data_IF_207782938800
#
_entry.id   IF_207782938800
#
_cell.length_a   1.000
_cell.length_b   1.000
_cell.length_c   1.000
_cell.angle_alpha   90.00
_cell.angle_beta   90.00
_cell.angle_gamma   90.00
#
_symmetry.space_group_name_H-M   'P 1'
#
loop_
_entity.id
_entity.type
_entity.pdbx_description
1 polymer ?
#
# COMPACT_ATOMS: atom_id res chain seq x y z
N UNK A 1 -34.66 -20.05 -23.93
CA UNK A 1 -33.30 -20.22 -25.05
C UNK A 1 -32.26 -21.47 -24.68
N UNK A 2 -32.73 -22.84 -25.27
CA UNK A 2 -31.56 -23.57 -25.48
C UNK A 2 -30.50 -23.09 -26.04
N UNK A 3 -29.35 -22.95 -24.89
CA UNK A 3 -27.98 -23.37 -25.47
C UNK A 3 -27.27 -24.10 -26.40
N UNK A 4 -27.72 -23.90 -27.79
CA UNK A 4 -26.58 -24.64 -28.66
C UNK A 4 -25.27 -25.08 -28.43
N UNK A 5 -25.69 -27.08 -27.48
CA UNK A 5 -23.93 -27.33 -27.18
C UNK A 5 -23.43 -28.26 -28.31
N UNK A 6 -22.59 -27.09 -28.70
CA UNK A 6 -21.29 -27.26 -29.17
C UNK A 6 -20.32 -28.67 -28.67
N UNK A 7 -20.54 -29.36 -29.49
CA UNK A 7 -19.60 -30.82 -29.07
C UNK A 7 -18.48 -30.53 -29.97
N UNK A 8 -17.24 -30.70 -29.35
CA UNK A 8 -15.67 -30.50 -29.84
C UNK A 8 -15.00 -30.39 -29.08
N UNK A 9 -13.98 -31.42 -29.74
CA UNK A 9 -12.63 -31.81 -29.06
C UNK A 9 -12.02 -30.85 -28.39
N UNK A 10 -11.19 -30.04 -27.69
CA UNK A 10 -10.07 -29.20 -27.34
C UNK A 10 -8.98 -28.98 -27.83
N UNK A 11 -8.74 -28.20 -28.01
CA UNK A 11 -7.00 -28.52 -29.12
C UNK A 11 -5.94 -28.58 -28.14
N UNK A 12 -4.74 -29.66 -28.09
CA UNK A 12 -3.80 -29.91 -27.45
C UNK A 12 -3.32 -28.53 -26.84
N UNK A 13 -2.65 -27.89 -28.23
CA UNK A 13 -1.55 -26.84 -27.95
C UNK A 13 -2.07 -25.59 -27.45
N UNK A 14 -3.61 -25.65 -27.62
CA UNK A 14 -4.26 -24.22 -26.59
C UNK A 14 -4.38 -24.41 -24.93
N UNK A 15 -4.81 -25.76 -25.06
CA UNK A 15 -4.66 -25.90 -23.87
C UNK A 15 -3.08 -25.97 -22.86
N UNK A 16 -2.10 -26.19 -23.71
CA UNK A 16 -0.96 -25.66 -23.07
C UNK A 16 -0.54 -24.38 -22.60
N UNK A 17 -0.95 -24.26 -24.01
CA UNK A 17 -0.81 -22.33 -23.85
C UNK A 17 -1.27 -21.45 -22.60
N UNK A 18 -2.72 -21.38 -22.90
CA UNK A 18 -3.39 -21.49 -21.53
C UNK A 18 -3.25 -21.89 -20.19
N UNK A 19 -2.42 -23.31 -20.25
CA UNK A 19 -2.00 -23.80 -18.96
C UNK A 19 -0.67 -23.23 -18.35
N UNK A 20 0.43 -22.67 -19.35
CA UNK A 20 1.49 -21.74 -19.65
C UNK A 20 1.36 -20.80 -19.07
N UNK A 21 0.48 -20.09 -19.47
CA UNK A 21 0.31 -18.39 -19.21
C UNK A 21 -0.55 -18.22 -18.24
N UNK A 22 -1.80 -19.05 -17.60
CA UNK A 22 -2.72 -18.91 -17.17
C UNK A 22 -3.46 -19.74 -16.42
N UNK A 23 -2.69 -20.73 -15.50
CA UNK A 23 -2.93 -21.85 -15.10
C UNK A 23 -4.11 -22.71 -15.05
N UNK A 24 -5.23 -21.86 -14.62
CA UNK A 24 -6.74 -22.16 -14.43
C UNK A 24 -7.50 -22.08 -15.60
N UNK A 25 -6.88 -21.02 -16.71
CA UNK A 25 -7.99 -21.27 -17.71
C UNK A 25 -7.35 -21.88 -18.72
N UNK A 26 -6.08 -22.58 -18.69
CA UNK A 26 -5.77 -24.61 -19.03
C UNK A 26 -6.55 -25.37 -18.37
N UNK A 27 -6.86 -25.40 -17.59
CA UNK A 27 -7.97 -26.07 -16.46
C UNK A 27 -9.78 -26.07 -17.34
N UNK A 28 -10.07 -24.98 -17.14
CA UNK A 28 -11.45 -24.11 -17.79
C UNK A 28 -11.60 -24.64 -19.14
N UNK A 29 -10.29 -24.40 -20.24
CA UNK A 29 -10.55 -25.09 -21.06
C UNK A 29 -11.02 -26.03 -21.53
N UNK A 30 -9.93 -27.12 -20.84
CA UNK A 30 -10.96 -28.74 -21.42
C UNK A 30 -12.28 -29.00 -20.02
N UNK A 31 -12.59 -27.88 -19.47
CA UNK A 31 -13.96 -28.13 -18.78
C UNK A 31 -13.53 -29.07 -17.15
N UNK A 32 -12.81 -28.70 -16.70
CA UNK A 32 -12.52 -29.40 -15.57
C UNK A 32 -12.01 -28.28 -13.75
N UNK A 33 -13.10 -27.71 -13.45
CA UNK A 33 -12.83 -26.90 -12.93
C UNK A 33 -12.21 -27.03 -11.64
N UNK A 34 -12.33 -28.13 -11.33
CA UNK A 34 -11.79 -28.50 -9.70
C UNK A 34 -10.64 -28.70 -9.89
N UNK A 35 -9.79 -28.65 -11.11
CA UNK A 35 -8.41 -28.66 -11.39
C UNK A 35 -8.13 -26.79 -11.37
N UNK A 36 -8.78 -26.61 -12.18
CA UNK A 36 -8.97 -25.11 -12.14
C UNK A 36 -8.66 -24.23 -10.75
N UNK A 37 -9.67 -24.81 -9.82
CA UNK A 37 -9.52 -24.48 -8.26
C UNK A 37 -8.40 -24.61 -7.81
N UNK A 38 -7.70 -26.05 -8.02
CA UNK A 38 -6.86 -26.35 -7.25
C UNK A 38 -5.32 -25.83 -7.84
N UNK A 39 -5.09 -25.32 -9.09
CA UNK A 39 -4.31 -24.71 -9.61
C UNK A 39 -4.32 -23.07 -9.23
N UNK A 40 -5.35 -23.13 -9.01
CA UNK A 40 -5.56 -21.92 -8.80
C UNK A 40 -5.46 -21.15 -6.92
N UNK A 41 -5.56 -22.04 -6.03
CA UNK A 41 -5.39 -21.95 -4.94
C UNK A 41 -3.95 -22.56 -4.87
N UNK A 42 -3.27 -22.72 -5.46
CA UNK A 42 -1.66 -23.51 -5.30
C UNK A 42 -0.81 -21.81 -5.95
N UNK A 43 -1.36 -21.67 -6.85
CA UNK A 43 -0.91 -19.95 -7.55
C UNK A 43 -0.86 -18.61 -6.12
N UNK A 44 -1.78 -19.22 -5.39
CA UNK A 44 -2.70 -17.76 -4.29
C UNK A 44 -1.78 -18.39 -3.06
N UNK A 45 -1.50 -19.40 -2.86
CA UNK A 45 -0.32 -20.31 -1.94
C UNK A 45 1.34 -19.71 -2.39
N UNK A 46 1.52 -20.05 -3.52
CA UNK A 46 3.22 -19.52 -3.98
C UNK A 46 3.22 -17.64 -4.28
N UNK A 47 1.81 -17.42 -4.21
CA UNK A 47 1.80 -15.91 -4.13
C UNK A 47 2.26 -15.25 -3.00
N UNK A 48 1.75 -15.85 -1.84
CA UNK A 48 1.22 -15.00 -0.58
C UNK A 48 3.14 -15.94 -0.02
N UNK A 49 3.53 -16.86 -0.18
CA UNK A 49 4.63 -17.87 0.54
C UNK A 49 5.38 -16.91 -0.55
N UNK A 50 5.82 -16.13 -1.45
CA UNK A 50 6.44 -15.33 -2.06
C UNK A 50 6.88 -14.13 -1.43
N UNK A 51 5.78 -13.29 -1.24
CA UNK A 51 5.38 -11.60 -0.39
C UNK A 51 5.81 -12.19 1.22
N UNK A 52 5.60 -13.41 1.66
CA UNK A 52 5.80 -13.39 3.45
C UNK A 52 7.25 -14.05 3.44
N UNK A 53 7.72 -15.31 2.56
CA UNK A 53 8.71 -16.20 2.94
C UNK A 53 9.58 -15.97 2.52
N UNK A 54 9.46 -16.04 0.88
CA UNK A 54 10.77 -15.63 0.07
C UNK A 54 11.26 -14.52 -0.53
N UNK A 55 10.95 -13.47 0.19
CA UNK A 55 10.61 -12.04 0.11
C UNK A 55 12.43 -12.00 -0.75
N UNK A 56 13.59 -12.36 0.32
CA UNK A 56 14.49 -11.89 -0.54
C UNK A 56 15.00 -12.59 -1.35
N UNK A 57 14.63 -13.58 -1.63
CA UNK A 57 14.38 -14.40 -3.02
C UNK A 57 13.30 -14.68 -3.79
N UNK A 58 12.73 -13.62 -4.35
CA UNK A 58 11.60 -13.61 -5.47
C UNK A 58 11.99 -14.04 -6.46
N UNK A 59 13.33 -14.19 -6.72
CA UNK A 59 13.72 -15.16 -7.86
C UNK A 59 12.97 -16.70 -8.00
N UNK A 60 13.05 -17.07 -6.39
CA UNK A 60 12.63 -18.84 -6.46
C UNK A 60 11.59 -18.93 -6.06
N UNK A 61 10.70 -17.56 -5.89
CA UNK A 61 9.04 -17.71 -5.70
C UNK A 61 8.58 -17.87 -7.68
N UNK A 62 9.40 -16.93 -8.47
CA UNK A 62 9.24 -17.20 -9.93
C UNK A 62 9.15 -18.05 -10.35
N UNK A 63 10.72 -19.04 -10.00
CA UNK A 63 11.04 -20.38 -10.52
C UNK A 63 10.10 -21.36 -10.09
N UNK A 64 9.75 -21.44 -8.59
CA UNK A 64 8.13 -22.37 -8.42
C UNK A 64 7.01 -21.97 -9.23
N UNK A 65 6.42 -20.98 -9.18
CA UNK A 65 5.48 -20.58 -10.39
C UNK A 65 5.61 -21.04 -11.66
N UNK A 66 6.62 -20.98 -12.31
CA UNK A 66 7.23 -21.41 -13.49
C UNK A 66 6.66 -22.78 -13.63
N UNK A 67 7.71 -23.27 -12.40
CA UNK A 67 7.29 -24.94 -12.82
C UNK A 67 5.91 -25.47 -12.62
N UNK A 68 5.10 -24.97 -11.87
CA UNK A 68 3.94 -25.09 -11.95
C UNK A 68 3.04 -24.78 -13.29
N UNK A 69 3.65 -23.58 -13.60
CA UNK A 69 2.44 -23.30 -14.48
C UNK A 69 3.15 -24.47 -16.01
N UNK A 70 4.54 -24.58 -15.81
CA UNK A 70 4.84 -25.96 -16.89
C UNK A 70 3.80 -27.20 -16.61
N UNK A 71 3.50 -27.41 -15.38
CA UNK A 71 3.30 -28.84 -15.21
C UNK A 71 1.66 -28.50 -15.64
N UNK A 72 1.19 -27.67 -15.17
CA UNK A 72 -0.08 -27.14 -15.24
C UNK A 72 -0.29 -27.39 -17.11
N UNK A 73 0.80 -26.95 -17.72
CA UNK A 73 0.36 -26.90 -19.54
C UNK A 73 0.45 -28.24 -19.54
N UNK A 74 1.59 -29.24 -19.38
CA UNK A 74 1.41 -30.47 -19.59
C UNK A 74 0.28 -31.35 -19.49
N UNK A 75 -0.54 -31.12 -18.08
CA UNK A 75 -1.69 -31.60 -17.54
C UNK A 75 -2.63 -31.48 -18.17
N UNK A 76 -3.02 -29.86 -18.81
CA UNK A 76 -3.99 -30.08 -19.76
C UNK A 76 -3.74 -30.11 -20.82
N UNK A 77 -2.66 -29.97 -21.74
CA UNK A 77 -2.35 -31.32 -22.69
C UNK A 77 -2.71 -32.57 -23.00
N UNK A 78 -2.59 -32.97 -21.45
CA UNK A 78 -2.57 -34.61 -21.80
C UNK A 78 -4.41 -34.89 -21.97
N UNK A 79 -4.91 -34.13 -20.49
CA UNK A 79 -6.20 -33.80 -20.67
C UNK A 79 -7.17 -33.94 -21.80
N UNK A 80 -6.49 -32.44 -22.51
CA UNK A 80 -7.43 -32.18 -23.73
C UNK A 80 -7.15 -33.53 -24.62
N UNK A 81 -6.02 -34.41 -24.97
CA UNK A 81 -6.29 -35.48 -25.61
C UNK A 81 -6.29 -36.86 -25.30
N UNK A 82 -7.08 -37.02 -24.13
CA UNK A 82 -7.69 -38.10 -23.45
C UNK A 82 -9.28 -37.55 -23.65
N UNK A 83 -9.45 -36.33 -24.02
CA UNK A 83 -10.81 -36.00 -23.88
C UNK A 83 -11.79 -36.44 -25.32
N UNK A 84 -12.95 -37.27 -25.34
CA UNK A 84 -13.86 -37.36 -26.30
C UNK A 84 -14.25 -36.15 -26.53
N UNK A 85 -15.70 -36.24 -27.57
CA UNK A 85 -16.22 -34.99 -27.67
C UNK A 85 -16.88 -34.18 -26.38
N UNK A 86 -16.29 -33.19 -26.07
CA UNK A 86 -17.47 -33.13 -24.59
C UNK A 86 -18.13 -31.85 -25.15
N UNK A 87 -19.62 -32.01 -24.19
CA UNK A 87 -20.10 -30.96 -24.14
C UNK A 87 -19.43 -29.93 -23.46
N UNK A 88 -19.59 -28.57 -24.33
CA UNK A 88 -18.31 -27.83 -23.73
C UNK A 88 -19.43 -26.91 -22.97
N UNK A 89 -18.97 -26.43 -21.59
CA UNK A 89 -20.12 -25.34 -20.94
C UNK A 89 -19.56 -24.24 -21.09
N UNK A 90 -20.23 -23.16 -21.21
CA UNK A 90 -20.06 -21.42 -21.51
C UNK A 90 -18.84 -20.86 -20.72
N UNK A 91 -18.22 -21.27 -19.59
CA UNK A 91 -16.90 -20.97 -19.13
C UNK A 91 -15.73 -21.87 -19.82
N UNK A 92 -15.57 -22.79 -20.56
CA UNK A 92 -14.57 -23.31 -21.30
C UNK A 92 -14.30 -23.08 -22.59
N UNK A 93 -15.51 -21.83 -23.21
CA UNK A 93 -15.77 -21.16 -24.50
C UNK A 93 -14.80 -19.96 -24.50
N UNK A 94 -14.42 -19.35 -25.64
CA UNK A 94 -13.29 -18.31 -25.81
C UNK A 94 -14.45 -17.14 -25.00
N UNK A 95 -15.17 -16.86 -24.91
CA UNK A 95 -16.45 -15.47 -24.51
C UNK A 95 -16.38 -15.98 -23.04
N UNK A 96 -16.58 -17.25 -22.67
CA UNK A 96 -16.59 -17.81 -21.18
C UNK A 96 -14.99 -17.18 -20.37
N UNK A 97 -13.39 -18.25 -20.76
CA UNK A 97 -12.76 -17.41 -20.82
C UNK A 97 -12.30 -15.78 -20.04
N UNK A 98 -12.77 -15.17 -21.53
CA UNK A 98 -12.44 -13.60 -21.09
C UNK A 98 -13.40 -13.22 -20.58
N UNK A 99 -14.21 -13.74 -20.17
CA UNK A 99 -15.70 -12.98 -19.14
C UNK A 99 -15.24 -13.53 -17.46
N UNK A 100 -14.40 -14.95 -17.36
CA UNK A 100 -13.93 -14.75 -15.90
C UNK A 100 -12.65 -14.26 -15.83
N UNK A 101 -11.79 -13.85 -16.79
CA UNK A 101 -10.77 -12.92 -16.50
C UNK A 101 -11.20 -11.57 -16.40
N UNK A 102 -12.10 -10.81 -17.30
CA UNK A 102 -12.29 -9.95 -16.94
C UNK A 102 -12.83 -9.83 -15.84
N UNK A 103 -13.98 -10.61 -15.22
CA UNK A 103 -14.46 -10.68 -13.69
C UNK A 103 -13.63 -10.56 -12.57
N UNK A 104 -12.39 -11.12 -12.64
CA UNK A 104 -11.23 -10.99 -11.75
C UNK A 104 -10.39 -9.96 -12.18
N UNK A 105 -10.26 -9.66 -13.30
CA UNK A 105 -9.82 -8.23 -12.98
C UNK A 105 -10.68 -7.07 -12.63
N UNK A 106 -11.36 -6.84 -13.08
CA UNK A 106 -12.93 -5.94 -12.40
C UNK A 106 -13.06 -6.23 -10.96
N UNK A 107 -12.91 -7.21 -10.28
CA UNK A 107 -12.55 -7.46 -8.80
C UNK A 107 -11.63 -6.71 -8.21
N UNK A 108 -10.02 -7.25 -8.56
CA UNK A 108 -9.21 -7.29 -7.99
C UNK A 108 -8.88 -5.67 -8.34
N UNK A 109 -9.47 -4.83 -9.34
CA UNK A 109 -9.11 -3.62 -9.53
C UNK A 109 -10.47 -2.93 -8.61
N UNK A 110 -11.30 -3.15 -8.13
CA UNK A 110 -12.58 -2.57 -6.96
C UNK A 110 -11.68 -3.01 -5.73
N UNK A 111 -11.52 -4.22 -5.42
CA UNK A 111 -10.63 -4.43 -3.91
C UNK A 111 -9.78 -3.33 -4.14
N UNK A 112 -8.97 -3.52 -5.05
CA UNK A 112 -7.70 -2.10 -4.86
C UNK A 112 -8.11 -1.07 -4.56
N UNK A 113 -8.87 -0.56 -5.68
CA UNK A 113 -9.16 1.08 -6.19
C UNK A 113 -10.58 1.32 -4.18
N UNK A 114 -10.76 0.40 -3.61
CA UNK A 114 -12.43 0.53 -2.66
C UNK A 114 -11.44 0.48 -1.60
N UNK A 115 -11.43 -1.10 -1.15
CA UNK A 115 -10.97 -1.65 -0.05
C UNK A 115 -9.36 -1.74 0.43
N UNK A 116 -8.34 -2.14 -0.11
CA UNK A 116 -6.72 -2.30 0.51
C UNK A 116 -6.12 -1.97 -0.81
N UNK A 117 -5.07 -1.23 -0.59
CA UNK A 117 -4.04 -1.05 -1.62
C UNK A 117 -2.31 -1.02 -0.77
N UNK A 118 -2.40 -1.99 -1.90
CA UNK A 118 -0.73 -2.52 -1.60
C UNK A 118 0.51 -1.00 -1.77
N UNK A 119 1.45 -0.31 -1.43
CA UNK A 119 2.20 0.83 -2.02
C UNK A 119 3.68 0.16 -1.08
N UNK A 120 4.99 0.01 -2.14
CA UNK A 120 6.12 -0.13 -1.65
C UNK A 120 7.08 1.59 -1.24
N UNK A 121 7.03 1.41 -0.02
CA UNK A 121 7.99 2.88 0.97
C UNK A 121 9.31 3.17 0.26
N UNK A 122 9.42 3.86 -0.50
CA UNK A 122 11.30 4.59 -1.16
C UNK A 122 11.79 5.12 0.05
N UNK A 123 11.29 5.70 1.02
CA UNK A 123 11.95 6.88 1.67
C UNK A 123 12.33 6.22 3.02
N UNK A 124 13.40 6.95 3.83
CA UNK A 124 13.60 6.67 5.26
C UNK A 124 12.82 7.95 6.09
N UNK A 125 12.06 8.59 5.83
CA UNK A 125 11.22 9.27 5.89
C UNK A 125 10.43 9.12 7.57
N UNK A 126 10.18 8.13 7.39
CA UNK A 126 9.46 7.41 8.22
C UNK A 126 10.20 6.26 9.07
N UNK A 127 11.19 6.39 9.17
CA UNK A 127 12.39 5.15 10.33
C UNK A 127 12.47 6.03 11.26
N UNK A 128 12.46 4.91 12.33
CA UNK A 128 12.76 3.21 12.19
C UNK A 128 11.38 2.97 12.16
N UNK A 129 9.86 3.65 11.99
CA UNK A 129 8.59 2.60 12.62
C UNK A 129 8.44 2.40 10.97
N UNK A 130 9.27 2.77 9.87
CA UNK A 130 9.06 2.46 8.61
C UNK A 130 10.23 2.17 7.43
N UNK A 131 10.81 1.31 7.75
CA UNK A 131 11.79 1.47 6.93
C UNK A 131 12.10 1.26 4.86
N UNK A 132 13.12 1.79 4.83
CA UNK A 132 12.73 1.41 2.86
C UNK A 132 12.92 0.37 2.31
N UNK A 133 12.14 0.54 1.37
CA UNK A 133 11.34 -0.89 0.64
C UNK A 133 10.65 -1.76 1.86
N UNK A 134 9.85 -1.30 2.72
CA UNK A 134 8.96 -1.71 3.51
C UNK A 134 7.26 -1.77 2.39
N UNK A 135 6.46 -2.60 2.60
CA UNK A 135 5.26 -2.74 1.66
C UNK A 135 4.22 -2.25 3.12
N UNK A 136 3.29 -1.63 2.49
CA UNK A 136 2.20 -0.88 3.34
C UNK A 136 1.17 -1.21 2.91
N UNK A 137 0.43 -2.33 3.41
CA UNK A 137 -1.06 -2.55 3.36
C UNK A 137 -2.02 -0.94 3.21
N UNK A 138 -2.68 -0.61 2.88
CA UNK A 138 -3.54 0.46 3.03
C UNK A 138 -5.10 0.47 3.17
N UNK A 139 -5.74 0.38 4.29
CA UNK A 139 -7.06 0.47 4.19
C UNK A 139 -7.60 1.49 3.54
N UNK A 140 -8.49 1.68 2.40
CA UNK A 140 -8.81 2.96 2.22
C UNK A 140 -10.90 3.06 2.09
N UNK A 141 -11.44 2.30 2.80
CA UNK A 141 -12.94 2.16 3.11
C UNK A 141 -13.15 3.53 3.99
N UNK A 142 -13.58 4.40 3.69
CA UNK A 142 -14.13 5.26 4.56
C UNK A 142 -13.41 6.41 4.58
N UNK A 143 -11.96 6.61 3.56
CA UNK A 143 -11.18 7.89 3.81
C UNK A 143 -11.97 8.55 2.65
N UNK A 144 -12.82 8.33 1.48
CA UNK A 144 -13.72 9.09 0.44
C UNK A 144 -13.13 9.14 -1.08
N UNK A 145 -11.24 9.01 -0.97
CA UNK A 145 -10.75 9.13 -2.00
C UNK A 145 -10.38 7.90 -2.80
N UNK A 146 -11.24 7.29 -3.68
CA UNK A 146 -11.26 6.29 -4.28
C UNK A 146 -10.46 6.30 -5.52
N UNK A 147 -9.39 5.27 -5.76
CA UNK A 147 -8.83 5.27 -7.25
C UNK A 147 -7.48 4.10 -6.71
N UNK A 148 -6.77 3.81 -8.08
CA UNK A 148 -5.94 2.98 -8.34
C UNK A 148 -4.88 3.38 -9.22
N UNK A 149 -3.62 3.08 -9.52
CA UNK A 149 -2.64 3.29 -10.66
C UNK A 149 -2.67 4.57 -11.00
N UNK A 150 -2.72 5.95 -10.12
CA UNK A 150 -2.90 7.34 -10.44
C UNK A 150 -4.53 7.53 -11.74
N UNK A 151 -5.44 6.87 -11.42
CA UNK A 151 -6.84 6.71 -11.96
C UNK A 151 -7.64 7.26 -10.49
N UNK A 152 -8.20 8.05 -10.50
CA UNK A 152 -9.34 8.34 -9.60
C UNK A 152 -10.61 8.18 -9.83
N UNK A 153 -11.40 7.18 -9.69
CA UNK A 153 -12.53 7.04 -9.73
C UNK A 153 -13.59 7.59 -8.82
N UNK A 154 -13.68 7.91 -7.63
CA UNK A 154 -14.68 8.53 -6.92
C UNK A 154 -14.06 9.37 -5.77
N UNK A 155 -14.27 10.77 -5.11
CA UNK A 155 -14.25 11.43 -4.21
C UNK A 155 -15.81 11.72 -3.37
N UNK A 156 -15.87 11.37 -2.43
CA UNK A 156 -17.23 11.33 -1.28
C UNK A 156 -16.35 12.19 0.03
N UNK A 157 -17.20 12.42 1.33
CA UNK A 157 -17.07 12.78 2.00
C UNK A 157 -16.00 11.40 2.69
N UNK A 158 -15.73 12.32 3.65
CA UNK A 158 -14.50 11.09 4.78
C UNK A 158 -15.70 10.76 5.60
N UNK A 159 -15.48 9.15 6.14
CA UNK A 159 -17.27 8.99 7.12
C UNK A 159 -15.84 8.34 8.12
N UNK A 160 -14.59 7.74 7.80
CA UNK A 160 -13.71 6.96 8.99
C UNK A 160 -12.95 8.24 9.61
N UNK A 161 -12.80 8.14 10.75
CA UNK A 161 -12.32 8.45 11.76
C UNK A 161 -10.54 8.43 11.46
N UNK A 162 -9.91 9.94 11.54
CA UNK A 162 -8.51 9.58 11.32
C UNK A 162 -8.18 9.96 13.11
N UNK A 163 -7.33 9.18 13.60
CA UNK A 163 -6.88 9.36 15.04
C UNK A 163 -5.53 9.98 14.64
N UNK A 164 -4.97 10.65 16.48
CA UNK A 164 -3.79 10.94 16.45
C UNK A 164 -3.06 9.57 16.65
N UNK A 165 -1.81 10.07 16.17
CA UNK A 165 -0.65 8.73 16.10
C UNK A 165 -1.16 7.81 14.44
N UNK A 166 -2.58 7.84 13.72
CA UNK A 166 -2.46 7.20 13.12
C UNK A 166 -0.86 7.04 11.76
N UNK A 167 -0.56 6.38 10.92
CA UNK A 167 0.06 6.86 9.86
C UNK A 167 -0.64 6.58 8.55
N UNK A 168 -1.08 7.85 7.89
CA UNK A 168 -2.27 7.79 6.65
C UNK A 168 -1.18 8.11 5.14
N UNK A 169 -1.83 7.66 4.62
CA UNK A 169 -1.54 7.63 3.12
C UNK A 169 -2.10 8.80 2.50
N UNK A 170 -1.46 9.67 1.43
CA UNK A 170 -2.27 10.98 1.31
C UNK A 170 -1.48 11.30 -0.06
N UNK A 171 -2.24 11.95 -1.18
CA UNK A 171 -1.96 12.21 -2.25
C UNK A 171 -1.20 13.67 -1.88
N UNK A 172 0.14 13.93 -2.18
CA UNK A 172 0.77 14.97 -1.85
C UNK A 172 0.42 16.35 -2.23
N UNK A 173 0.08 17.47 -1.04
CA UNK A 173 -0.44 18.66 -1.27
C UNK A 173 0.09 19.34 -2.62
N UNK A 174 1.64 19.50 -3.06
CA UNK A 174 1.74 20.32 -3.94
C UNK A 174 1.78 19.35 -5.25
N UNK A 175 1.96 18.27 -5.03
CA UNK A 175 2.24 17.65 -6.30
C UNK A 175 1.15 16.15 -6.14
N UNK A 176 0.21 16.26 -6.38
CA UNK A 176 -1.26 15.37 -6.52
C UNK A 176 -1.01 13.94 -7.24
N UNK A 177 -0.12 13.88 -7.97
CA UNK A 177 1.04 12.52 -8.61
C UNK A 177 1.46 11.63 -8.06
N UNK A 178 2.24 12.06 -6.63
CA UNK A 178 2.57 11.74 -5.76
C UNK A 178 1.97 11.31 -4.08
N UNK A 179 2.34 9.70 -3.68
CA UNK A 179 1.93 9.53 -2.45
C UNK A 179 3.00 9.44 -1.24
N UNK A 180 2.11 10.26 -0.56
CA UNK A 180 3.43 9.88 0.81
C UNK A 180 2.60 9.18 2.33
N UNK A 181 3.54 9.01 3.00
CA UNK A 181 3.21 7.94 3.94
C UNK A 181 3.33 9.03 5.20
N UNK A 182 2.93 9.39 6.16
CA UNK A 182 3.19 10.22 7.21
C UNK A 182 2.42 10.27 8.68
N UNK A 183 2.87 10.36 9.79
CA UNK A 183 2.20 10.22 10.98
C UNK A 183 1.20 11.45 11.32
N UNK A 184 0.36 11.28 11.54
CA UNK A 184 -0.76 12.16 11.91
C UNK A 184 -0.55 12.66 13.49
N UNK A 185 0.03 13.54 13.62
CA UNK A 185 0.28 14.40 14.95
C UNK A 185 -0.72 15.76 15.36
N UNK A 186 -1.61 16.25 14.41
CA UNK A 186 -2.17 17.37 14.71
C UNK A 186 -3.99 16.79 13.75
N UNK A 187 -5.01 16.82 14.69
CA UNK A 187 -6.05 16.51 14.25
C UNK A 187 -6.83 18.13 13.78
N UNK A 188 -7.98 18.19 13.75
CA UNK A 188 -8.31 19.88 13.06
C UNK A 188 -8.57 20.45 14.18
N UNK A 189 -8.33 21.43 14.41
CA UNK A 189 -8.46 22.62 15.48
C UNK A 189 -7.28 22.53 16.64
N UNK A 190 -6.54 21.83 16.69
CA UNK A 190 -5.26 21.61 17.54
C UNK A 190 -4.48 22.46 17.54
N UNK A 191 -4.09 23.07 18.16
CA UNK A 191 -2.90 23.67 18.54
C UNK A 191 -1.57 22.60 18.34
N UNK A 192 -0.39 22.58 17.35
CA UNK A 192 0.84 21.71 17.09
C UNK A 192 1.80 23.16 17.18
N UNK A 193 3.04 22.84 18.27
CA UNK A 193 3.99 23.63 18.50
C UNK A 193 5.21 22.44 18.37
N UNK A 194 6.37 22.83 17.84
CA UNK A 194 7.80 22.13 17.48
C UNK A 194 8.85 23.14 17.05
N UNK A 195 9.41 22.98 18.87
CA UNK A 195 10.15 24.26 19.05
C UNK A 195 11.71 23.07 19.96
N UNK A 196 12.81 23.87 19.70
CA UNK A 196 13.56 23.04 19.95
C UNK A 196 13.78 21.50 19.93
N UNK A 197 13.40 20.66 18.91
CA UNK A 197 12.82 19.30 18.98
C UNK A 197 11.83 18.59 19.78
N UNK A 198 11.23 19.73 20.38
CA UNK A 198 10.19 18.95 21.22
C UNK A 198 8.76 19.26 20.28
N UNK A 199 7.49 18.53 20.74
CA UNK A 199 6.77 18.19 19.94
C UNK A 199 5.70 18.72 21.38
N UNK A 200 5.04 19.87 21.18
CA UNK A 200 3.26 19.95 21.70
C UNK A 200 2.67 19.91 21.05
N UNK A 201 1.11 19.27 22.08
CA UNK A 201 0.03 19.25 21.02
C UNK A 201 -1.23 20.11 22.22
N UNK A 202 -1.69 21.13 21.52
CA UNK A 202 -2.56 21.68 22.73
C UNK A 202 -2.04 22.01 24.18
N UNK A 203 -0.87 23.07 23.95
CA UNK A 203 0.05 22.98 24.67
C UNK A 203 0.53 21.80 25.84
N UNK A 204 0.21 20.82 25.58
CA UNK A 204 0.77 19.46 26.46
C UNK A 204 1.83 18.97 25.82
N UNK A 205 3.29 18.87 26.29
CA UNK A 205 4.29 18.33 26.07
C UNK A 205 4.08 16.93 25.72
N UNK A 206 4.63 16.23 24.85
CA UNK A 206 4.94 14.95 24.29
C UNK A 206 5.84 14.24 24.69
N UNK A 207 6.19 13.71 25.66
CA UNK A 207 7.46 13.17 26.64
C UNK A 207 7.89 11.96 25.23
N UNK A 208 9.24 12.22 25.29
CA UNK A 208 10.00 11.66 24.78
C UNK A 208 10.88 10.34 25.75
N UNK A 209 11.56 9.39 25.32
CA UNK A 209 12.44 8.42 25.84
C UNK A 209 13.53 8.23 25.02
N UNK A 210 14.54 8.19 25.29
CA UNK A 210 15.59 7.88 24.57
C UNK A 210 16.02 6.31 24.94
N UNK A 211 15.83 5.68 23.78
CA UNK A 211 16.72 3.66 23.95
C UNK A 211 17.54 3.71 23.27
N UNK A 212 18.50 4.44 22.34
CA UNK A 212 19.20 3.90 22.02
C UNK A 212 20.05 4.72 20.73
N UNK A 213 21.18 4.30 20.02
CA UNK A 213 21.80 5.08 18.89
C UNK A 213 21.21 4.18 17.82
N UNK A 214 20.87 5.13 16.85
CA UNK A 214 20.68 4.39 15.47
C UNK A 214 21.61 4.80 14.36
N UNK A 215 22.46 3.37 14.50
CA UNK A 215 23.62 3.46 13.27
C UNK A 215 23.33 3.06 11.96
N UNK A 216 23.92 4.37 11.08
CA UNK A 216 23.36 4.25 9.75
C UNK A 216 24.65 3.24 8.77
N UNK A 217 24.27 2.41 8.22
CA UNK A 217 25.09 1.30 7.35
C UNK A 217 26.08 2.68 6.53
N UNK A 218 25.88 3.84 6.20
CA UNK A 218 26.20 4.91 5.76
C UNK A 218 26.76 6.31 5.46
N UNK A 219 26.44 6.21 7.31
CA UNK A 219 26.38 7.82 7.60
C UNK A 219 27.45 7.16 9.38
N UNK A 220 28.63 8.28 9.62
CA UNK A 220 29.27 8.46 10.67
C UNK A 220 28.85 9.00 11.62
N UNK A 221 27.87 9.87 11.38
CA UNK A 221 27.16 10.76 12.84
C UNK A 221 25.97 10.04 13.55
N UNK A 222 25.86 9.69 14.32
CA UNK A 222 24.77 9.23 14.96
C UNK A 222 23.60 9.45 15.15
N UNK A 223 22.29 9.15 14.66
CA UNK A 223 20.93 9.58 14.63
C UNK A 223 20.72 8.85 16.15
N UNK A 224 20.02 9.75 17.12
CA UNK A 224 19.53 8.90 18.35
C UNK A 224 17.96 8.73 18.47
N UNK A 225 17.64 7.36 18.61
CA UNK A 225 16.61 6.79 18.99
C UNK A 225 15.69 6.80 19.97
N UNK A 226 14.49 7.42 19.94
CA UNK A 226 13.60 8.02 21.14
C UNK A 226 12.14 7.17 20.82
N UNK A 227 11.29 6.99 21.77
CA UNK A 227 10.01 6.38 22.01
C UNK A 227 9.22 7.64 22.54
N UNK A 228 8.92 7.76 22.15
CA UNK A 228 7.60 9.06 21.74
C UNK A 228 6.26 8.91 21.79
N UNK A 229 5.32 9.16 23.15
CA UNK A 229 4.11 8.77 23.71
C UNK A 229 3.44 9.65 22.90
N UNK A 230 2.20 9.71 22.57
CA UNK A 230 1.17 10.05 21.87
C UNK A 230 -0.04 9.89 22.00
N UNK A 231 -0.35 10.37 22.94
CA UNK A 231 -1.91 9.70 23.91
C UNK A 231 -1.29 8.05 24.22
N UNK A 232 -2.57 7.17 23.60
CA UNK A 232 -2.29 5.89 24.19
C UNK A 232 -0.98 4.86 23.14
N UNK A 233 -0.91 5.93 22.32
CA UNK A 233 0.25 4.81 21.35
C UNK A 233 1.62 5.83 21.73
N UNK A 234 2.76 4.71 21.77
CA UNK A 234 4.37 4.64 21.87
C UNK A 234 5.01 3.78 20.19
N UNK A 235 5.57 5.36 19.54
CA UNK A 235 6.57 4.50 18.86
C UNK A 235 7.32 5.02 18.88
N UNK A 236 8.61 4.93 17.71
CA UNK A 236 10.16 5.20 17.74
C UNK A 236 9.81 6.70 16.97
N UNK A 237 11.20 6.85 17.40
CA UNK A 237 11.39 8.41 16.40
C UNK A 237 12.74 8.35 16.26
N UNK A 238 13.53 9.16 15.00
CA UNK A 238 15.01 9.38 15.50
C UNK A 238 14.81 11.18 15.21
N UNK A 239 15.84 11.50 15.95
CA UNK A 239 16.35 12.99 16.28
C UNK A 239 17.70 13.27 16.14
N UNK A 240 18.53 13.73 15.25
CA UNK A 240 20.01 14.45 15.29
C UNK A 240 20.07 15.56 15.75
N UNK A 241 20.68 15.22 17.14
CA UNK A 241 21.04 16.49 17.94
C UNK A 241 21.76 17.67 17.48
N UNK A 242 22.50 17.22 16.44
CA UNK A 242 23.08 18.02 15.67
C UNK A 242 22.82 19.12 14.69
N UNK A 243 21.75 18.50 13.88
CA UNK A 243 21.05 18.97 13.25
C UNK A 243 20.40 20.57 13.58
N UNK A 244 20.21 21.40 13.05
CA UNK A 244 19.99 23.01 13.06
C UNK A 244 17.98 22.43 13.46
N UNK A 245 17.30 23.33 14.67
CA UNK A 245 16.12 23.03 15.09
C UNK A 245 14.79 23.87 14.10
N UNK A 246 15.71 24.99 13.52
CA UNK A 246 14.88 25.65 12.23
C UNK A 246 14.36 25.04 11.16
N UNK A 247 13.43 25.08 10.56
CA UNK A 247 12.75 24.47 9.56
C UNK A 247 13.86 25.08 8.75
N UNK A 248 14.41 24.39 7.65
CA UNK A 248 15.36 24.64 6.90
C UNK A 248 14.84 25.42 5.45
N UNK A 249 14.07 25.00 4.92
CA UNK A 249 12.82 25.23 4.08
C UNK A 249 11.15 25.55 4.12
N UNK A 250 10.89 26.23 3.99
CA UNK A 250 9.35 26.59 3.98
C UNK A 250 8.89 26.94 3.50
N UNK A 251 7.98 26.16 2.43
CA UNK A 251 7.25 26.37 1.22
C UNK A 251 6.59 27.51 1.03
N UNK A 252 5.67 27.66 0.11
CA UNK A 252 4.31 28.13 -0.13
C UNK A 252 3.57 27.26 0.21
N UNK A 253 2.45 27.67 1.28
CA UNK A 253 1.10 26.25 1.08
C UNK A 253 -0.58 27.19 1.50
N UNK A 254 -0.97 26.52 1.37
CA UNK A 254 -2.68 27.09 1.62
C UNK A 254 -2.76 26.96 2.74
N UNK A 255 -3.12 28.16 4.08
CA UNK A 255 -3.60 28.53 5.14
C UNK A 255 -2.28 28.04 6.15
N UNK A 256 -0.84 29.00 5.10
CA UNK A 256 0.37 29.15 5.72
C UNK A 256 0.32 30.33 7.07
N UNK A 257 -0.62 31.35 7.13
CA UNK A 257 -1.24 32.39 7.70
C UNK A 257 -1.62 31.78 9.33
N UNK A 258 -2.05 30.28 9.46
CA UNK A 258 -2.29 29.25 10.70
C UNK A 258 -0.85 28.82 11.43
N UNK A 259 0.30 29.40 10.79
CA UNK A 259 1.47 29.02 11.54
C UNK A 259 2.58 30.21 11.94
N UNK A 260 3.31 30.71 12.73
CA UNK A 260 4.31 31.33 12.97
C UNK A 260 5.31 30.23 13.22
N UNK A 261 6.72 30.62 12.72
CA UNK A 261 8.06 30.27 12.60
C UNK A 261 9.01 31.20 12.92
N UNK A 262 10.15 30.25 13.76
CA UNK A 262 11.03 30.99 14.55
C UNK A 262 12.21 30.44 13.95
N UNK A 263 13.74 31.34 14.45
CA UNK A 263 14.97 29.96 14.48
C UNK A 263 14.58 29.17 15.44
N UNK A 264 13.98 28.65 16.56
CA UNK A 264 13.86 27.46 17.06
C UNK A 264 12.76 26.65 16.66
N UNK A 265 11.41 27.02 15.85
CA UNK A 265 11.48 25.94 15.61
C UNK A 265 9.62 26.71 14.82
N UNK A 266 8.61 25.84 15.28
CA UNK A 266 7.09 26.58 14.54
C UNK A 266 5.90 26.33 15.54
N UNK A 267 4.70 27.14 15.78
CA UNK A 267 3.75 26.41 16.04
C UNK A 267 2.32 26.60 15.41
N UNK A 268 1.62 25.80 14.34
CA UNK A 268 0.74 25.63 13.76
C UNK A 268 -1.29 26.04 14.31
N UNK A 269 -2.05 26.28 14.45
CA UNK A 269 -2.94 26.13 14.17
C UNK A 269 -3.43 25.38 13.07
N UNK A 270 -4.15 23.72 13.72
CA UNK A 270 -4.64 23.26 12.36
C UNK A 270 -5.84 23.75 11.55
N UNK A 271 -6.57 23.76 10.74
CA UNK A 271 -7.33 24.11 9.78
C UNK A 271 -8.80 23.15 9.95
N UNK A 272 -9.71 23.31 9.79
CA UNK A 272 -10.70 22.52 10.21
C UNK A 272 -10.45 21.96 8.31
N UNK A 273 -11.27 20.36 9.09
CA UNK A 273 -10.99 19.00 7.72
C UNK A 273 -9.29 19.26 7.29
N UNK A 274 -8.59 19.95 8.35
CA UNK A 274 -7.18 19.15 7.39
C UNK A 274 -6.23 18.65 8.79
N UNK A 275 -4.99 17.89 8.35
CA UNK A 275 -4.45 17.35 9.39
C UNK A 275 -2.74 17.78 9.08
N UNK A 276 -2.31 17.43 10.55
CA UNK A 276 -0.90 18.22 10.11
C UNK A 276 -0.01 16.86 10.72
N UNK A 277 0.67 16.67 9.77
CA UNK A 277 1.94 15.33 9.68
C UNK A 277 3.19 15.34 9.90
N UNK A 278 3.81 14.20 10.58
CA UNK A 278 5.17 14.54 10.67
C UNK A 278 5.54 12.90 10.24
N UNK A 279 6.83 12.99 9.28
CA UNK A 279 7.81 11.77 9.72
C UNK A 279 8.43 11.49 11.09
N UNK A 280 8.87 10.09 11.43
CA UNK A 280 9.38 9.69 12.54
C UNK A 280 10.94 9.83 12.55
N UNK A 281 11.40 9.87 11.14
CA UNK A 281 12.85 10.39 11.03
C UNK A 281 12.46 12.35 11.37
N UNK A 282 12.89 12.84 12.35
CA UNK A 282 12.36 13.88 12.43
C UNK A 282 13.25 15.14 11.94
N UNK A 283 14.84 14.67 11.90
CA UNK A 283 15.51 15.81 11.23
C UNK A 283 15.43 15.60 9.06
N UNK A 284 15.22 14.69 9.00
CA UNK A 284 15.19 13.72 7.81
C UNK A 284 13.53 13.38 6.65
N UNK A 285 13.06 14.32 7.36
CA UNK A 285 11.22 13.93 6.38
C UNK A 285 11.01 15.49 6.26
N UNK A 286 10.75 15.28 4.59
CA UNK A 286 9.65 16.34 4.18
C UNK A 286 8.00 16.45 4.72
N UNK A 287 7.28 17.10 5.32
CA UNK A 287 6.47 16.87 6.09
C UNK A 287 5.33 18.36 5.74
N UNK A 288 4.21 18.33 7.31
CA UNK A 288 3.96 19.22 7.21
C UNK A 288 4.85 20.24 7.85
N UNK A 289 5.72 20.38 8.25
CA UNK A 289 6.38 21.64 9.20
C UNK A 289 7.05 22.71 7.65
N UNK A 290 7.20 21.99 6.56
CA UNK A 290 8.04 22.57 5.38
C UNK A 290 6.64 22.31 4.51
N UNK A 291 5.28 22.19 4.03
CA UNK A 291 4.52 22.12 2.88
C UNK A 291 3.11 22.31 3.41
N UNK A 292 2.60 22.53 5.05
CA UNK A 292 1.83 22.56 5.68
C UNK A 292 0.44 21.17 5.91
N UNK A 293 -0.38 22.05 5.77
CA UNK A 293 -1.56 20.65 6.21
C UNK A 293 -2.00 19.82 4.81
N UNK A 294 -2.50 18.04 5.35
CA UNK A 294 -3.16 17.96 4.75
C UNK A 294 -5.06 17.91 4.67
N UNK A 295 -5.58 18.01 4.10
CA UNK A 295 -6.84 17.80 3.83
C UNK A 295 -7.21 16.48 3.84
N UNK A 296 -8.47 16.54 4.59
CA UNK A 296 -9.16 14.90 4.36
C UNK A 296 -9.43 14.89 3.35
N UNK A 297 -9.40 15.50 2.22
CA UNK A 297 -9.65 14.94 0.47
C UNK A 297 -8.70 14.41 -0.11
N UNK A 298 -7.69 14.67 0.46
CA UNK A 298 -6.47 14.32 -0.13
C UNK A 298 -6.02 12.51 0.62
N UNK A 299 -6.81 12.46 1.53
CA UNK A 299 -6.13 11.14 2.15
C UNK A 299 -7.14 9.80 1.57
N UNK A 300 -5.38 8.79 1.33
CA UNK A 300 -6.15 8.00 0.29
C UNK A 300 -6.30 7.11 0.94
N UNK A 301 -6.12 6.53 2.50
CA UNK A 301 -5.98 5.69 3.64
C UNK A 301 -5.27 5.29 5.02
N UNK A 302 -5.38 4.38 5.48
CA UNK A 302 -5.04 4.57 6.64
C UNK A 302 -3.78 2.81 6.91
N UNK A 303 -2.13 2.92 7.04
CA UNK A 303 -1.88 1.80 7.05
C UNK A 303 -2.43 1.43 8.20
N UNK A 304 -2.80 -0.18 7.74
CA UNK A 304 -3.55 -0.96 8.44
C UNK A 304 -2.20 -2.49 8.69
N UNK A 305 -1.34 -2.26 7.74
CA UNK A 305 -0.03 -3.52 7.96
C UNK A 305 1.27 -2.45 7.44
N UNK A 306 2.47 -3.29 7.89
CA UNK A 306 3.66 -2.40 7.74
C UNK A 306 4.72 -4.29 7.36
N UNK A 307 5.07 -4.39 6.50
CA UNK A 307 5.42 -4.97 6.34
C UNK A 307 7.09 -5.18 5.65
N UNK A 308 8.13 -5.28 6.45
CA UNK A 308 9.16 -4.81 6.76
C UNK A 308 10.34 -5.99 6.32
#
# INVERSE_FOLDING_TARGET
>A
MESTAIYRKPKKWIAAVLGLLIPPAGMLYVARPRWAAAYFALALIIALGSMFVLRDREWAGNVIALLVAIICAIHASRLAGDSREIRRPWYSRWYGLVAIGVAFAALAFGVRAFLFEPFRFPSESMAPSIEPRAHLIVRKWGYGNYGTYGIHLMRTGMSSEVRRGDIIVFEYPEDTALSFAKRVIGLPRDRISYHNKRLKVNDEEIPIRRIGDYVHRDRVAPSLQYLERLGDREYAIRIEPEAPAAVPIVRAFPLKENCAYTAEGLSCRVPDGHYFVLGDNRDNSSDSRTWGFVAARNIIGKVQYIVQ
#
